data_IF_091854984421
#
_entry.id   IF_091854984421
#
_cell.length_a   1.000
_cell.length_b   1.000
_cell.length_c   1.000
_cell.angle_alpha   90.00
_cell.angle_beta   90.00
_cell.angle_gamma   90.00
#
_symmetry.space_group_name_H-M   'P 1'
#
loop_
_entity.id
_entity.type
_entity.pdbx_description
1 polymer ?
#
# COMPACT_ATOMS: atom_id res chain seq x y z
N UNK A 1 -11.05 -23.34 -8.13
CA UNK A 1 -10.58 -23.13 -6.68
C UNK A 1 -9.59 -21.98 -6.53
N UNK A 2 -9.55 -20.68 -5.25
CA UNK A 2 -9.11 -19.94 -5.46
C UNK A 2 -7.29 -19.78 -4.95
N UNK A 3 -6.37 -19.41 -5.49
CA UNK A 3 -5.78 -19.67 -4.49
C UNK A 3 -5.04 -18.62 -3.60
N UNK A 4 -4.86 -18.95 -2.54
CA UNK A 4 -4.71 -17.64 -1.53
C UNK A 4 -3.29 -16.57 -2.42
N UNK A 5 -3.48 -15.05 -2.25
CA UNK A 5 -2.53 -14.32 -2.70
C UNK A 5 -1.13 -14.51 -1.48
N UNK A 6 -0.08 -14.23 -2.54
CA UNK A 6 1.07 -14.12 -1.63
C UNK A 6 1.15 -13.47 -0.06
N UNK A 7 0.73 -12.29 -0.26
CA UNK A 7 0.58 -11.67 0.91
C UNK A 7 -0.32 -12.41 2.26
N UNK A 8 -1.63 -12.84 1.73
CA UNK A 8 -1.97 -13.88 2.65
C UNK A 8 -1.41 -15.09 3.15
N UNK A 9 -0.46 -15.86 2.62
CA UNK A 9 0.43 -16.92 2.68
C UNK A 9 1.59 -16.17 3.56
N UNK A 10 1.88 -14.92 3.35
CA UNK A 10 3.55 -14.66 3.72
C UNK A 10 3.09 -13.95 5.79
N UNK A 11 1.75 -13.82 5.91
CA UNK A 11 1.25 -13.31 6.85
C UNK A 11 0.95 -14.70 7.59
N UNK A 12 0.04 -16.06 6.92
CA UNK A 12 -0.38 -17.24 7.58
C UNK A 12 1.18 -17.40 8.30
N UNK A 13 2.35 -17.47 7.33
CA UNK A 13 3.25 -18.15 8.08
C UNK A 13 3.80 -17.67 8.65
N UNK A 14 3.99 -16.83 9.10
CA UNK A 14 4.41 -15.78 10.43
C UNK A 14 3.95 -16.54 11.11
N UNK A 15 2.59 -17.01 11.56
CA UNK A 15 2.13 -18.01 12.80
C UNK A 15 1.96 -16.92 13.48
N UNK A 16 1.28 -15.67 13.34
CA UNK A 16 0.63 -14.91 14.07
C UNK A 16 1.47 -13.27 14.49
N UNK A 17 2.60 -13.54 14.02
CA UNK A 17 4.13 -12.86 14.66
C UNK A 17 3.98 -11.45 13.70
N UNK A 18 2.87 -11.53 12.27
CA UNK A 18 3.23 -10.46 11.90
C UNK A 18 4.49 -10.54 10.55
N UNK A 19 5.02 -9.61 9.86
CA UNK A 19 5.92 -9.41 9.04
C UNK A 19 6.73 -8.17 8.54
N UNK A 20 7.65 -8.16 7.92
CA UNK A 20 8.67 -6.64 7.65
C UNK A 20 7.59 -6.54 6.60
N UNK A 21 7.65 -4.84 6.32
CA UNK A 21 6.75 -4.01 5.82
C UNK A 21 7.09 -4.23 4.60
N UNK A 22 8.49 -4.41 3.87
CA UNK A 22 9.32 -4.32 2.50
C UNK A 22 8.94 -5.91 2.14
N UNK A 23 8.96 -6.91 2.91
CA UNK A 23 7.93 -8.49 2.28
C UNK A 23 6.92 -8.03 2.13
N UNK A 24 5.71 -7.16 2.69
CA UNK A 24 4.31 -7.39 2.74
C UNK A 24 4.12 -6.37 1.43
N UNK A 25 4.92 -4.99 1.16
CA UNK A 25 5.08 -4.79 -0.05
C UNK A 25 5.20 -5.02 -1.73
N UNK A 26 6.71 -6.15 -1.51
CA UNK A 26 6.98 -6.80 -2.43
C UNK A 26 6.00 -7.74 -2.96
N UNK A 27 5.15 -8.61 -1.55
CA UNK A 27 4.36 -9.38 -2.18
C UNK A 27 2.91 -8.76 -2.64
N UNK A 28 3.13 -7.84 -2.77
CA UNK A 28 1.65 -6.73 -3.87
C UNK A 28 2.37 -6.35 -4.99
N UNK A 29 3.38 -6.09 -5.19
CA UNK A 29 3.69 -5.18 -6.13
C UNK A 29 4.91 -5.97 -7.30
N UNK A 30 4.92 -7.38 -6.56
CA UNK A 30 6.63 -8.34 -7.24
C UNK A 30 5.37 -8.60 -8.56
N UNK A 31 4.11 -8.52 -8.63
CA UNK A 31 3.70 -9.59 -10.06
C UNK A 31 3.36 -7.55 -11.39
N UNK A 32 3.98 -6.66 -10.54
CA UNK A 32 4.17 -5.67 -11.97
C UNK A 32 5.30 -5.79 -11.85
N UNK A 33 6.32 -6.00 -11.47
CA UNK A 33 7.97 -5.86 -12.06
C UNK A 33 8.29 -4.72 -11.70
N UNK A 34 9.37 -5.74 -11.08
CA UNK A 34 10.64 -4.53 -10.12
C UNK A 34 11.32 -3.55 -10.63
N UNK A 35 11.30 -2.84 -11.77
CA UNK A 35 11.58 -1.65 -12.80
C UNK A 35 10.44 -0.73 -12.78
N UNK A 36 9.10 -1.15 -12.37
CA UNK A 36 8.12 -0.16 -12.28
C UNK A 36 7.90 0.34 -10.84
N UNK A 37 8.92 -0.02 -9.91
CA UNK A 37 8.49 0.51 -8.50
C UNK A 37 9.91 0.71 -7.97
N UNK A 38 9.95 1.36 -6.68
CA UNK A 38 11.07 1.78 -6.15
C UNK A 38 10.29 1.52 -4.40
N UNK A 39 11.58 0.78 -3.19
CA UNK A 39 10.52 0.84 -2.32
C UNK A 39 12.06 1.42 -1.09
N UNK A 40 11.83 2.28 -0.33
CA UNK A 40 13.04 3.42 0.29
C UNK A 40 12.52 3.27 1.91
N UNK A 41 12.64 2.96 2.56
CA UNK A 41 12.13 2.69 3.91
C UNK A 41 13.11 1.69 5.08
N UNK A 42 13.57 2.53 6.29
CA UNK A 42 13.64 0.90 7.01
C UNK A 42 13.48 -0.19 7.08
N UNK A 43 13.99 -1.46 8.09
CA UNK A 43 13.06 -2.46 8.26
C UNK A 43 12.52 -2.40 9.39
N UNK A 44 11.45 -2.69 9.23
CA UNK A 44 10.17 -2.55 10.26
C UNK A 44 9.57 -3.59 10.32
N UNK A 45 9.24 -4.31 11.02
CA UNK A 45 8.16 -5.54 11.79
C UNK A 45 6.69 -5.24 11.73
N UNK A 46 6.22 -6.01 11.40
CA UNK A 46 4.33 -5.28 11.73
C UNK A 46 3.64 -6.03 12.56
N UNK A 47 3.26 -5.96 13.69
CA UNK A 47 2.31 -7.14 13.99
C UNK A 47 1.42 -7.46 13.20
N UNK A 48 0.79 -8.65 13.40
CA UNK A 48 -0.39 -9.22 12.39
C UNK A 48 -1.69 -8.47 12.16
N UNK A 49 -2.02 -7.81 13.32
CA UNK A 49 -3.27 -6.77 12.64
C UNK A 49 -3.11 -5.73 11.93
N UNK A 50 -1.99 -5.28 12.46
CA UNK A 50 -1.45 -4.17 11.30
C UNK A 50 -1.05 -4.50 9.99
N UNK A 51 -0.67 -5.82 9.95
CA UNK A 51 0.01 -5.89 8.36
C UNK A 51 -1.14 -6.39 7.57
N UNK A 52 -2.16 -6.73 8.54
CA UNK A 52 -3.52 -7.39 7.44
C UNK A 52 -3.79 -6.18 6.94
N UNK A 53 -4.31 -5.21 7.81
CA UNK A 53 -5.03 -3.49 7.69
C UNK A 53 -4.23 -3.18 6.29
N UNK A 54 -3.02 -3.23 6.18
CA UNK A 54 -1.75 -2.53 5.38
C UNK A 54 -1.93 -3.22 4.26
N UNK A 55 -1.91 -4.67 4.59
CA UNK A 55 -2.24 -5.69 2.97
C UNK A 55 -3.38 -5.02 1.94
N UNK A 56 -4.53 -5.18 3.16
CA UNK A 56 -5.71 -4.38 2.34
C UNK A 56 -5.65 -3.36 1.77
N UNK A 57 -4.72 -2.06 2.36
CA UNK A 57 -4.25 -0.97 1.80
C UNK A 57 -3.79 -0.98 0.36
N UNK A 58 -2.39 -1.62 0.71
CA UNK A 58 -1.57 -2.22 -0.49
C UNK A 58 -2.23 -2.55 -1.87
N UNK A 59 -3.10 -3.57 -1.12
CA UNK A 59 -3.82 -4.58 -2.32
C UNK A 59 -4.61 -3.39 -3.28
N UNK A 60 -5.38 -2.46 -2.73
CA UNK A 60 -6.27 -1.96 -3.15
C UNK A 60 -5.46 -1.22 -4.06
N UNK A 61 -4.79 -0.31 -3.73
CA UNK A 61 -3.89 0.73 -4.18
C UNK A 61 -3.45 0.08 -5.66
N UNK A 62 -2.90 -0.95 -5.60
CA UNK A 62 -1.90 -1.67 -6.39
C UNK A 62 -2.76 -2.26 -7.68
N UNK A 63 -3.88 -2.59 -7.50
CA UNK A 63 -4.91 -2.80 -8.11
C UNK A 63 -5.71 -1.62 -8.72
N UNK A 64 -6.15 -0.70 -8.60
CA UNK A 64 -6.34 0.52 -8.77
C UNK A 64 -5.25 0.68 -9.96
N UNK A 65 -3.62 1.15 -8.98
CA UNK A 65 -2.42 1.29 -10.13
C UNK A 65 -2.41 0.63 -11.28
N UNK A 66 -2.80 -0.71 -11.47
CA UNK A 66 -2.79 -1.31 -12.07
C UNK A 66 -4.02 -1.67 -13.64
N UNK A 67 -5.36 -0.23 -12.77
CA UNK A 67 -6.22 -0.50 -14.03
C UNK A 67 -6.42 1.04 -14.34
N UNK A 68 -5.88 1.51 -13.47
CA UNK A 68 -6.27 3.34 -13.82
C UNK A 68 -5.13 4.17 -13.77
N UNK A 69 -4.63 3.80 -13.21
CA UNK A 69 -2.98 4.25 -12.46
C UNK A 69 -1.60 4.00 -13.21
N UNK A 70 -0.55 4.21 -12.45
CA UNK A 70 0.76 3.90 -13.18
C UNK A 70 1.13 2.56 -13.59
N UNK A 71 0.67 1.79 -13.50
CA UNK A 71 1.22 0.39 -13.83
C UNK A 71 0.17 0.19 -15.47
N UNK A 72 -0.47 1.46 -15.42
CA UNK A 72 -1.81 0.72 -16.59
C UNK A 72 -0.84 1.73 -17.63
N UNK A 73 -0.01 2.33 -17.64
CA UNK A 73 0.76 3.03 -18.04
C UNK A 73 2.04 2.39 -18.43
N UNK A 74 2.83 2.10 -19.80
CA UNK A 74 4.12 2.18 -19.98
C UNK A 74 4.99 2.59 -19.15
N UNK A 75 5.17 4.05 -18.95
CA UNK A 75 6.09 4.96 -18.38
C UNK A 75 5.39 4.78 -17.03
N UNK A 76 5.00 3.87 -16.23
CA UNK A 76 3.97 4.84 -15.07
C UNK A 76 5.09 4.02 -14.19
N UNK A 77 5.67 4.82 -12.62
CA UNK A 77 6.42 4.44 -12.13
C UNK A 77 5.77 4.51 -10.81
N UNK A 78 6.09 3.89 -9.68
CA UNK A 78 5.25 3.81 -8.30
C UNK A 78 6.89 4.34 -7.33
N UNK A 79 6.57 5.27 -6.22
CA UNK A 79 7.41 5.17 -5.16
C UNK A 79 6.67 4.84 -4.27
N UNK A 80 6.53 4.22 -3.46
CA UNK A 80 6.78 3.99 -1.53
C UNK A 80 8.07 4.19 -0.77
N UNK A 81 7.70 5.18 0.02
CA UNK A 81 8.74 5.28 1.32
C UNK A 81 8.63 5.24 2.43
N UNK A 82 8.87 4.61 3.25
CA UNK A 82 8.43 5.15 4.87
C UNK A 82 9.43 5.08 6.10
N UNK A 83 8.81 6.07 7.15
CA UNK A 83 9.53 6.47 8.10
C UNK A 83 8.92 5.69 9.38
N UNK A 84 9.93 5.55 10.21
CA UNK A 84 9.24 5.36 11.82
C UNK A 84 9.48 6.55 12.70
N UNK A 85 8.84 6.91 13.47
CA UNK A 85 9.15 7.97 14.22
C UNK A 85 8.76 7.49 15.72
N UNK A 86 9.02 7.43 16.41
CA UNK A 86 8.49 7.08 18.13
C UNK A 86 7.05 6.31 18.41
N UNK A 87 7.15 5.01 17.54
CA UNK A 87 6.07 4.29 17.03
C UNK A 87 5.56 4.87 16.22
N UNK A 88 5.11 6.10 15.24
CA UNK A 88 4.70 6.31 14.44
C UNK A 88 5.33 6.33 13.36
N UNK A 89 4.24 5.24 12.08
CA UNK A 89 4.33 5.18 10.81
C UNK A 89 3.93 5.81 10.02
N UNK A 90 5.01 6.61 8.94
CA UNK A 90 4.57 7.28 8.11
C UNK A 90 5.03 6.96 6.62
N UNK A 91 3.88 6.77 5.44
CA UNK A 91 4.14 6.35 4.11
C UNK A 91 3.16 6.84 3.35
N UNK A 92 4.45 6.79 2.22
CA UNK A 92 4.22 7.84 1.12
C UNK A 92 3.94 6.91 -0.13
N UNK A 93 2.95 6.86 -0.57
CA UNK A 93 2.48 6.20 -1.85
C UNK A 93 2.44 6.93 -3.32
N UNK A 94 3.74 7.18 -3.75
CA UNK A 94 3.48 7.92 -4.99
C UNK A 94 3.51 7.67 -6.57
N UNK A 95 2.55 7.60 -7.29
CA UNK A 95 2.69 7.11 -8.54
C UNK A 95 2.79 8.52 -9.67
N UNK A 96 4.07 8.18 -10.62
CA UNK A 96 4.56 9.13 -11.74
C UNK A 96 4.02 8.54 -12.90
N UNK A 97 3.73 9.35 -14.11
CA UNK A 97 4.03 8.65 -15.64
C UNK A 97 2.99 8.15 -15.39
N UNK A 98 1.86 8.09 -14.94
CA UNK A 98 0.40 7.39 -15.46
C UNK A 98 -0.29 8.23 -15.96
N UNK A 99 -1.60 7.71 -15.94
CA UNK A 99 -1.97 8.13 -17.67
C UNK A 99 -3.23 9.64 -17.13
N UNK A 100 -2.82 9.93 -18.03
CA UNK A 100 -3.92 11.23 -17.20
C UNK A 100 -5.32 11.24 -16.83
N UNK A 101 -5.22 11.45 -15.18
CA UNK A 101 -7.17 11.07 -14.55
C UNK A 101 -7.62 12.34 -15.08
N UNK A 102 -8.18 12.75 -16.01
CA UNK A 102 -9.29 13.57 -16.00
C UNK A 102 -10.33 13.90 -15.36
N UNK A 103 -11.02 12.64 -15.00
CA UNK A 103 -11.78 12.40 -13.94
C UNK A 103 -11.72 11.49 -12.61
N UNK A 104 -12.33 12.54 -11.83
CA UNK A 104 -11.53 11.73 -10.23
C UNK A 104 -13.45 11.17 -10.17
N UNK A 105 -13.66 9.68 -10.50
CA UNK A 105 -14.95 9.54 -10.02
C UNK A 105 -15.50 9.50 -9.00
N UNK A 106 -16.68 8.74 -8.23
CA UNK A 106 -17.42 8.44 -7.35
C UNK A 106 -16.18 7.37 -6.41
N UNK A 107 -16.15 8.28 -5.12
CA UNK A 107 -15.62 7.23 -4.01
C UNK A 107 -16.18 5.74 -3.93
N UNK A 108 -15.55 4.89 -4.39
CA UNK A 108 -16.00 3.21 -4.15
C UNK A 108 -15.79 2.74 -3.13
N UNK A 109 -16.09 1.64 -2.87
CA UNK A 109 -15.57 1.12 -1.95
C UNK A 109 -14.09 0.25 -1.64
N UNK A 110 -13.26 0.34 -2.00
CA UNK A 110 -12.12 0.57 -2.06
C UNK A 110 -11.67 1.82 -1.61
N UNK A 111 -11.91 3.02 -1.76
CA UNK A 111 -11.73 4.21 -1.40
C UNK A 111 -12.09 4.24 0.09
N UNK A 112 -13.33 3.77 0.45
CA UNK A 112 -14.04 3.83 1.85
C UNK A 112 -12.88 2.74 2.87
N UNK A 113 -12.86 1.90 2.15
CA UNK A 113 -11.65 1.31 2.83
C UNK A 113 -10.19 1.26 3.18
N UNK A 114 -9.98 2.35 2.70
CA UNK A 114 -8.72 2.88 2.43
C UNK A 114 -8.24 4.17 3.86
N UNK A 115 -9.69 4.44 3.46
CA UNK A 115 -9.73 5.45 4.56
C UNK A 115 -10.21 5.28 6.10
N UNK A 116 -10.68 3.98 6.34
CA UNK A 116 -11.03 3.41 7.26
C UNK A 116 -9.83 2.47 8.03
N UNK A 117 -9.18 1.73 7.01
CA UNK A 117 -8.44 0.40 7.67
C UNK A 117 -7.43 0.96 8.52
N UNK A 118 -6.94 2.12 8.37
CA UNK A 118 -5.95 2.31 9.72
C UNK A 118 -6.51 3.40 11.00
N UNK A 119 -8.15 3.01 10.79
CA UNK A 119 -8.44 3.68 11.99
C UNK A 119 -8.68 3.11 13.45
N UNK A 120 -8.07 1.33 13.17
CA UNK A 120 -7.50 1.14 14.69
C UNK A 120 -6.00 1.04 14.98
N UNK A 121 -5.31 1.84 14.61
CA UNK A 121 -4.47 1.87 15.05
C UNK A 121 -4.05 3.59 15.07
N UNK A 122 -5.05 4.30 15.59
CA UNK A 122 -4.88 5.81 15.70
C UNK A 122 -4.18 6.22 13.91
N UNK A 123 -5.05 5.64 13.27
CA UNK A 123 -4.00 6.25 11.84
C UNK A 123 -5.24 6.80 10.90
N UNK A 124 -4.94 7.38 9.86
CA UNK A 124 -5.74 8.09 8.41
C UNK A 124 -4.64 7.53 7.57
N UNK A 125 -5.53 7.76 6.28
CA UNK A 125 -5.22 7.76 4.87
C UNK A 125 -5.73 8.87 3.88
N UNK A 126 -5.01 9.41 3.17
CA UNK A 126 -4.87 10.55 2.83
C UNK A 126 -4.74 10.10 0.91
N UNK A 127 -6.02 10.29 0.27
CA UNK A 127 -5.67 9.72 -1.21
C UNK A 127 -5.53 11.37 -1.66
N UNK A 128 -5.16 11.35 -3.09
CA UNK A 128 -4.95 13.10 -3.96
C UNK A 128 -4.72 12.27 -5.35
N UNK A 129 -5.93 12.45 -6.33
CA UNK A 129 -5.59 12.32 -7.96
C UNK A 129 -4.90 13.69 -8.16
N UNK A 130 -3.96 13.38 -8.38
CA UNK A 130 -2.82 14.00 -9.93
C UNK A 130 -2.89 13.77 -10.73
N UNK A 131 -2.96 15.05 -11.98
CA UNK A 131 -2.30 14.19 -12.81
C UNK A 131 -1.09 13.34 -13.67
N UNK A 132 -0.71 12.94 -12.67
CA UNK A 132 0.72 12.20 -12.68
C UNK A 132 0.37 10.72 -12.93
N UNK A 133 -1.12 11.06 -11.67
CA UNK A 133 -1.36 9.18 -10.45
C UNK A 133 -1.70 9.64 -9.42
N UNK A 134 -1.97 8.69 -8.85
CA UNK A 134 -2.20 8.64 -7.54
C UNK A 134 -1.05 8.81 -6.44
N UNK A 135 -1.29 9.95 -5.37
CA UNK A 135 -0.08 10.48 -4.46
C UNK A 135 -1.58 10.11 -3.13
N UNK A 136 -0.20 8.86 -2.11
CA UNK A 136 -0.84 8.74 -1.51
C UNK A 136 -0.39 8.51 0.13
N UNK A 137 -0.99 9.10 1.07
CA UNK A 137 -0.37 9.64 2.20
C UNK A 137 -0.77 8.25 3.36
N UNK A 138 -0.04 7.71 4.33
CA UNK A 138 -0.72 7.12 5.20
C UNK A 138 0.23 7.64 7.00
N UNK A 139 -0.54 7.37 7.52
CA UNK A 139 -0.27 7.52 9.39
C UNK A 139 -0.92 6.71 10.17
N UNK A 140 -0.04 5.32 10.77
CA UNK A 140 -0.70 4.91 11.88
C UNK A 140 0.16 4.79 13.13
N UNK A 141 -0.23 4.48 14.17
CA UNK A 141 0.80 3.76 15.37
C UNK A 141 0.96 2.55 15.23
N UNK A 142 2.23 2.03 15.22
CA UNK A 142 3.14 0.79 15.14
C UNK A 142 2.49 0.15 16.66
N UNK A 143 1.65 -0.70 16.67
CA UNK A 143 1.60 -1.38 18.52
C UNK A 143 2.74 -2.15 18.62
N UNK A 144 3.25 -2.24 19.78
CA UNK A 144 3.87 -3.05 20.54
C UNK A 144 3.65 -4.40 20.69
N UNK A 145 4.45 -5.58 19.86
CA UNK A 145 4.16 -6.60 20.51
C UNK A 145 3.81 -7.36 21.62
#
# INVERSE_FOLDING_TARGET
>A
MRALSATDDLIARVDGAGCDIQDLLLSELGPYGHVRFTLNGERLFLPTKLAVSLALIFHELATNAGKYGAFSSARGLLQVSWTLSDDRLSLTWDETEGPVVEKVGTPGFGTRLLKSALTPFDGKTELTFLKSGVHCTMQCRVPHS
#
